data_IF_713871975645
#
_entry.id   IF_713871975645
#
_cell.length_a   1.000
_cell.length_b   1.000
_cell.length_c   1.000
_cell.angle_alpha   90.00
_cell.angle_beta   90.00
_cell.angle_gamma   90.00
#
_symmetry.space_group_name_H-M   'P 1'
#
loop_
_entity.id
_entity.type
_entity.pdbx_description
1 polymer ?
#
# COMPACT_ATOMS: atom_id res chain seq x y z
N UNK A 1 -4.93 -2.19 37.11
CA UNK A 1 -5.06 -2.37 35.48
C UNK A 1 -5.77 -3.89 35.12
N UNK A 2 -6.35 -3.77 34.58
CA UNK A 2 -7.42 -4.89 33.71
C UNK A 2 -6.76 -4.95 32.66
N UNK A 3 -6.83 -6.37 32.70
CA UNK A 3 -6.60 -7.06 30.91
C UNK A 3 -7.06 -6.27 29.55
N UNK A 4 -8.72 -5.35 30.18
CA UNK A 4 -9.46 -5.60 29.01
C UNK A 4 -8.16 -3.52 28.48
N UNK A 5 -7.90 -2.85 29.41
CA UNK A 5 -7.12 -2.00 29.11
C UNK A 5 -5.58 -1.93 28.53
N UNK A 6 -4.87 -3.47 28.81
CA UNK A 6 -3.73 -3.62 27.98
C UNK A 6 -4.00 -4.57 26.89
N UNK A 7 -5.13 -4.81 26.74
CA UNK A 7 -5.47 -5.08 25.04
C UNK A 7 -5.87 -4.50 24.27
N UNK A 8 -6.52 -3.81 24.77
CA UNK A 8 -7.30 -2.26 24.32
C UNK A 8 -5.82 -1.27 23.74
N UNK A 9 -4.76 -1.34 24.72
CA UNK A 9 -3.54 -0.46 24.71
C UNK A 9 -2.26 -1.03 23.83
N UNK A 10 -2.46 -2.67 23.30
CA UNK A 10 -2.07 -3.17 22.44
C UNK A 10 -2.46 -3.67 21.05
N UNK A 11 -3.63 -3.52 20.75
CA UNK A 11 -4.75 -2.98 19.80
C UNK A 11 -4.42 -1.96 19.09
N UNK A 12 -4.22 -0.50 20.17
CA UNK A 12 -3.58 0.91 19.66
C UNK A 12 -2.88 0.66 19.09
N UNK A 13 -1.49 0.37 19.43
CA UNK A 13 -0.83 -0.05 19.29
C UNK A 13 -0.05 -0.63 18.18
N UNK A 14 -0.78 -1.84 17.69
CA UNK A 14 -1.04 -2.65 16.48
C UNK A 14 -1.37 -1.68 15.23
N UNK A 15 -2.58 -1.36 15.94
CA UNK A 15 -3.28 -0.12 14.69
C UNK A 15 -2.38 1.02 14.20
N UNK A 16 -1.58 1.72 15.09
CA UNK A 16 -0.89 2.92 14.70
C UNK A 16 0.58 2.34 14.28
N UNK A 17 0.81 1.24 14.23
CA UNK A 17 2.19 0.57 13.64
C UNK A 17 1.67 0.00 12.26
N UNK A 18 0.34 -0.60 11.98
CA UNK A 18 0.25 -0.72 10.68
C UNK A 18 -0.72 0.36 9.72
N UNK A 19 -1.39 1.47 10.55
CA UNK A 19 -1.29 2.40 9.65
C UNK A 19 -0.03 2.82 9.26
N UNK A 20 0.76 3.46 9.75
CA UNK A 20 2.14 4.03 9.69
C UNK A 20 3.02 3.44 8.66
N UNK A 21 2.73 1.64 8.31
CA UNK A 21 3.41 1.13 7.54
C UNK A 21 2.64 1.00 6.25
N UNK A 22 1.14 0.95 6.46
CA UNK A 22 0.37 1.19 5.45
C UNK A 22 0.20 2.30 4.45
N UNK A 23 0.84 3.78 5.44
CA UNK A 23 0.87 5.07 4.94
C UNK A 23 2.16 4.96 4.35
N UNK A 24 3.71 4.36 3.93
CA UNK A 24 4.68 4.04 4.15
C UNK A 24 4.75 3.73 2.67
N UNK A 25 3.85 2.05 2.50
CA UNK A 25 3.82 1.40 1.49
C UNK A 25 3.24 2.37 0.46
N UNK A 26 1.88 2.86 0.62
CA UNK A 26 1.14 3.51 -0.25
C UNK A 26 1.56 4.81 -0.77
N UNK A 27 2.67 5.17 -0.14
CA UNK A 27 3.63 6.49 -1.18
C UNK A 27 4.59 5.53 -1.72
N UNK A 28 5.27 4.66 -1.54
CA UNK A 28 6.17 4.11 -2.07
C UNK A 28 5.35 3.37 -3.90
N UNK A 29 4.23 2.81 -3.32
CA UNK A 29 3.85 2.09 -4.61
C UNK A 29 3.60 3.13 -5.64
N UNK A 30 2.84 4.59 -4.81
CA UNK A 30 2.64 5.84 -6.00
C UNK A 30 3.94 5.88 -6.95
N UNK A 31 5.06 5.98 -6.51
CA UNK A 31 6.06 6.22 -6.53
C UNK A 31 6.90 4.95 -7.62
N UNK A 32 6.25 3.66 -7.40
CA UNK A 32 7.30 2.74 -8.32
C UNK A 32 6.18 2.88 -9.42
N UNK A 33 4.68 2.76 -9.19
CA UNK A 33 3.69 2.86 -10.34
C UNK A 33 3.85 3.88 -11.64
N UNK A 34 4.43 5.55 -10.55
CA UNK A 34 3.93 6.38 -11.72
C UNK A 34 5.71 7.34 -12.44
N UNK A 35 6.57 5.93 -11.74
CA UNK A 35 8.01 5.65 -12.76
C UNK A 35 7.55 5.03 -13.77
N UNK A 36 6.95 4.36 -14.27
CA UNK A 36 6.72 2.59 -15.00
C UNK A 36 8.01 1.98 -15.17
N UNK A 37 8.88 1.73 -14.91
CA UNK A 37 10.02 1.26 -14.99
C UNK A 37 9.87 -0.55 -14.53
N UNK A 38 8.86 -0.01 -13.30
CA UNK A 38 8.82 -1.82 -12.31
C UNK A 38 7.72 -2.07 -12.53
N UNK A 39 7.86 -3.38 -13.06
CA UNK A 39 6.17 -4.45 -13.33
C UNK A 39 5.53 -4.55 -11.65
N UNK A 40 4.03 -4.56 -11.95
CA UNK A 40 3.18 -4.86 -10.92
C UNK A 40 3.64 -5.45 -9.72
N UNK A 41 4.31 -7.20 -10.28
CA UNK A 41 4.55 -7.71 -9.12
C UNK A 41 5.97 -7.82 -8.85
N UNK A 42 6.47 -6.68 -9.56
CA UNK A 42 7.93 -6.33 -8.87
C UNK A 42 7.80 -5.67 -7.70
N UNK A 43 6.68 -4.64 -8.26
CA UNK A 43 6.62 -3.97 -6.97
C UNK A 43 5.83 -4.33 -5.72
N UNK A 44 5.03 -5.70 -6.00
CA UNK A 44 4.38 -5.91 -4.79
C UNK A 44 5.38 -6.42 -3.97
N UNK A 45 6.28 -6.86 -4.38
CA UNK A 45 7.69 -7.99 -4.05
C UNK A 45 8.20 -6.92 -3.15
N UNK A 46 9.01 -5.85 -4.08
CA UNK A 46 9.37 -4.91 -2.79
C UNK A 46 8.74 -4.38 -1.77
N UNK A 47 7.74 -3.88 -2.00
CA UNK A 47 6.77 -3.58 -0.81
C UNK A 47 6.41 -4.66 0.46
N UNK A 48 6.59 -5.57 0.25
CA UNK A 48 6.77 -6.94 0.94
C UNK A 48 5.67 -7.34 1.58
N UNK A 49 4.56 -7.63 0.33
CA UNK A 49 3.61 -8.26 -0.25
C UNK A 49 3.74 -9.54 0.06
N UNK A 50 2.86 -10.56 0.33
CA UNK A 50 3.31 -12.06 -0.13
C UNK A 50 2.74 -12.43 -1.25
N UNK A 51 2.06 -11.77 -1.97
CA UNK A 51 1.75 -11.77 -3.45
C UNK A 51 1.04 -10.60 -4.23
N UNK A 52 0.80 -10.40 -5.40
CA UNK A 52 0.37 -9.21 -6.32
C UNK A 52 -1.07 -8.95 -5.89
N UNK A 53 -2.02 -10.36 -5.73
CA UNK A 53 -3.00 -10.15 -5.04
C UNK A 53 -3.51 -9.31 -4.19
N UNK A 54 -2.53 -9.49 -2.77
CA UNK A 54 -2.53 -8.60 -1.46
C UNK A 54 -2.13 -7.50 -1.67
N UNK A 55 -1.24 -6.93 -3.09
CA UNK A 55 -0.42 -6.12 -3.08
C UNK A 55 -2.02 -5.02 -3.62
N UNK A 56 -2.58 -5.84 -4.53
CA UNK A 56 -3.72 -5.29 -5.72
C UNK A 56 -4.77 -4.81 -4.76
N UNK A 57 -5.21 -5.72 -3.34
CA UNK A 57 -6.52 -5.66 -2.84
C UNK A 57 -6.10 -4.33 -1.88
N UNK A 58 -4.79 -3.91 -1.16
CA UNK A 58 -4.64 -3.00 -0.41
C UNK A 58 -4.37 -1.31 -0.83
N UNK A 59 -4.02 -1.86 -2.11
CA UNK A 59 -3.70 -0.56 -3.04
C UNK A 59 -5.12 -0.30 -3.87
N UNK A 60 -6.34 -0.18 -3.85
CA UNK A 60 -7.65 -0.37 -4.06
C UNK A 60 -8.34 0.05 -3.29
N UNK A 61 -7.50 -0.36 -1.52
CA UNK A 61 -8.42 0.68 -0.22
C UNK A 61 -7.42 1.94 -0.51
N UNK A 62 -6.65 1.99 -0.53
CA UNK A 62 -5.85 3.02 -0.93
C UNK A 62 -6.48 4.17 -2.00
N UNK A 63 -5.97 3.87 -2.90
CA UNK A 63 -6.34 4.78 -4.31
C UNK A 63 -7.96 4.26 -4.76
N UNK A 64 -8.93 3.92 -4.17
CA UNK A 64 -9.71 3.44 -4.96
C UNK A 64 -10.06 2.51 -6.28
N UNK A 65 -8.97 2.27 -6.95
CA UNK A 65 -8.95 1.87 -8.09
C UNK A 65 -7.89 0.25 -8.10
N UNK A 66 -7.74 -0.55 -8.66
CA UNK A 66 -6.51 -1.49 -9.28
C UNK A 66 -4.88 -0.38 -9.41
N UNK A 67 -4.05 -0.91 -8.92
CA UNK A 67 -2.91 -0.41 -9.38
C UNK A 67 -2.57 -0.17 -10.74
N UNK A 68 -2.87 -1.37 -11.88
CA UNK A 68 -2.77 -1.10 -13.07
C UNK A 68 -3.63 -0.52 -13.89
N UNK A 69 -5.11 -0.29 -13.65
CA UNK A 69 -5.75 1.26 -13.82
C UNK A 69 -4.90 2.60 -13.58
N UNK A 70 -4.49 2.66 -11.90
CA UNK A 70 -4.16 3.77 -11.33
C UNK A 70 -2.67 3.80 -12.44
N UNK A 71 -1.85 3.33 -13.07
CA UNK A 71 -0.67 3.39 -13.31
C UNK A 71 -0.79 4.00 -15.25
N UNK A 72 -2.36 3.23 -15.67
CA UNK A 72 -2.48 3.89 -16.75
C UNK A 72 -2.92 5.11 -17.01
N UNK A 73 -3.58 5.70 -15.96
CA UNK A 73 -4.12 7.05 -15.93
C UNK A 73 -2.97 8.26 -15.58
N UNK A 74 -1.95 7.44 -15.14
CA UNK A 74 -1.00 8.49 -14.45
C UNK A 74 0.77 8.27 -15.54
N UNK A 75 0.71 7.40 -16.83
CA UNK A 75 1.26 7.23 -17.59
C UNK A 75 0.80 8.15 -18.51
N UNK A 76 -0.70 8.78 -18.85
CA UNK A 76 -0.81 9.61 -19.85
C UNK A 76 -0.74 11.23 -19.38
N UNK A 77 -0.23 11.16 -18.13
CA UNK A 77 0.32 12.50 -18.03
C UNK A 77 1.16 13.22 -17.85
N UNK A 78 1.91 12.10 -17.87
CA UNK A 78 4.04 12.64 -18.12
C UNK A 78 4.37 12.27 -19.53
N UNK A 79 3.47 11.94 -20.48
CA UNK A 79 3.38 12.59 -21.69
C UNK A 79 3.38 13.83 -22.75
N UNK A 80 3.11 14.57 -21.93
CA UNK A 80 2.84 16.31 -22.24
C UNK A 80 3.57 17.16 -21.84
#
# INVERSE_FOLDING_TARGET
MSSRTLQRRLQEGGSSFQRVLDEARHQMARYYLSNSVLELNEAAYLLGFQDPNSFGRAFRSWEGVPPGDWRETHRASSTA
#
